data_IF_557825182181
#
_entry.id   IF_557825182181
#
_cell.length_a   1.000
_cell.length_b   1.000
_cell.length_c   1.000
_cell.angle_alpha   90.00
_cell.angle_beta   90.00
_cell.angle_gamma   90.00
#
_symmetry.space_group_name_H-M   'P 1'
#
loop_
_entity.id
_entity.type
_entity.pdbx_description
1 polymer ?
#
# COMPACT_ATOMS: atom_id res chain seq x y z
N UNK A 1 -0.25 -10.45 -1.18
CA UNK A 1 -0.20 -9.41 -1.84
C UNK A 1 1.57 -9.51 -2.48
N UNK A 2 2.06 -9.28 -3.72
CA UNK A 2 3.73 -8.95 -3.43
C UNK A 2 4.32 -7.64 -2.49
N UNK A 3 5.92 -8.28 -2.12
CA UNK A 3 6.24 -7.55 -1.43
C UNK A 3 6.00 -7.74 0.14
N UNK A 4 6.84 -7.74 1.05
CA UNK A 4 6.55 -7.88 2.31
C UNK A 4 5.90 -6.17 3.49
N UNK A 5 4.69 -6.72 3.40
CA UNK A 5 4.02 -5.85 4.36
C UNK A 5 3.92 -5.64 6.03
N UNK A 6 4.17 -4.42 6.44
CA UNK A 6 4.06 -4.61 8.30
C UNK A 6 3.01 -3.30 8.48
N UNK A 7 2.18 -4.05 9.02
CA UNK A 7 1.83 -2.68 9.54
C UNK A 7 2.12 -2.65 10.93
N UNK A 8 2.29 -1.10 11.14
CA UNK A 8 3.11 -0.29 12.74
C UNK A 8 2.00 0.15 13.35
N UNK A 9 1.13 1.34 12.59
CA UNK A 9 -0.21 1.95 13.55
C UNK A 9 -1.28 1.61 13.06
N UNK A 10 -2.35 0.73 13.77
CA UNK A 10 -3.34 0.67 13.44
C UNK A 10 -4.68 0.47 14.59
N UNK A 11 -5.66 0.27 14.65
CA UNK A 11 -6.76 -0.11 15.83
C UNK A 11 -6.22 -1.02 16.46
N UNK A 12 -5.79 -2.03 15.76
CA UNK A 12 -5.43 -2.94 16.75
C UNK A 12 -4.15 -2.99 17.66
N UNK A 13 -3.19 -2.14 16.93
CA UNK A 13 -1.91 -2.55 17.69
C UNK A 13 -1.79 -1.00 18.64
N UNK A 14 -2.04 0.18 18.46
CA UNK A 14 -2.27 1.30 19.11
C UNK A 14 -3.78 2.15 18.94
N UNK A 15 -4.99 1.90 18.80
CA UNK A 15 -5.54 2.37 18.88
C UNK A 15 -5.92 3.59 18.25
N UNK A 16 -5.45 3.41 16.69
CA UNK A 16 -5.67 4.47 15.77
C UNK A 16 -6.80 4.59 15.58
N UNK A 17 -7.50 5.77 15.33
CA UNK A 17 -8.93 6.06 14.78
C UNK A 17 -9.24 6.30 13.28
N UNK A 18 -8.44 7.47 12.95
CA UNK A 18 -8.47 7.88 11.48
C UNK A 18 -8.03 7.35 10.48
N UNK A 19 -7.12 6.08 10.64
CA UNK A 19 -6.45 5.68 9.54
C UNK A 19 -5.39 3.91 10.00
N UNK A 20 -4.52 3.98 9.10
CA UNK A 20 -3.54 3.03 9.75
C UNK A 20 -2.29 3.65 8.82
N UNK A 21 -0.87 2.80 9.57
CA UNK A 21 0.68 3.67 8.89
C UNK A 21 1.28 1.95 8.75
N UNK A 22 2.34 1.42 7.92
CA UNK A 22 2.83 0.49 7.85
C UNK A 22 4.07 0.66 7.03
N UNK A 23 4.87 -0.24 6.93
CA UNK A 23 5.78 -0.41 6.19
C UNK A 23 6.06 -1.43 4.78
N UNK A 24 6.17 -0.83 3.60
CA UNK A 24 6.24 -1.86 2.52
C UNK A 24 7.88 -2.25 1.82
N UNK A 25 8.28 -3.35 1.83
CA UNK A 25 9.24 -3.85 1.28
C UNK A 25 9.18 -4.37 0.20
N UNK A 26 9.93 -4.00 -1.06
CA UNK A 26 9.65 -4.79 -2.53
C UNK A 26 11.09 -5.25 -3.23
N UNK A 27 11.48 -6.61 -3.33
CA UNK A 27 12.78 -6.77 -3.78
C UNK A 27 12.52 -6.35 -5.27
N UNK A 28 13.71 -6.30 -6.41
CA UNK A 28 13.90 -6.26 -7.67
C UNK A 28 12.62 -6.65 -8.46
N UNK A 29 11.62 -6.21 -9.20
CA UNK A 29 10.82 -6.94 -9.76
C UNK A 29 9.51 -7.14 -9.17
N UNK A 30 9.53 -7.25 -7.54
CA UNK A 30 8.56 -7.40 -7.36
C UNK A 30 7.21 -6.06 -7.38
N UNK A 31 6.13 -6.34 -7.11
CA UNK A 31 5.15 -5.57 -7.16
C UNK A 31 3.79 -5.97 -6.76
N UNK A 32 3.02 -4.81 -6.04
CA UNK A 32 1.91 -5.08 -5.21
C UNK A 32 0.58 -5.03 -6.47
N UNK A 33 0.24 -6.12 -6.30
CA UNK A 33 -0.87 -6.21 -7.45
C UNK A 33 -1.70 -4.64 -7.33
N UNK A 34 -2.46 -4.92 -8.48
CA UNK A 34 -3.23 -3.31 -9.23
C UNK A 34 -4.83 -3.78 -8.05
N UNK A 35 -5.16 -2.37 -7.54
CA UNK A 35 -6.42 -2.20 -6.39
C UNK A 35 -6.52 -1.21 -6.26
N UNK A 36 -7.83 -0.74 -5.54
CA UNK A 36 -8.05 0.07 -4.93
C UNK A 36 -8.50 0.88 -3.69
N UNK A 37 -9.00 1.75 -3.20
CA UNK A 37 -9.61 2.02 -1.77
C UNK A 37 -11.06 2.35 -1.95
N UNK A 38 -12.10 1.90 -1.30
CA UNK A 38 -13.28 2.53 -1.90
C UNK A 38 -13.02 3.76 -1.03
N UNK A 39 -13.07 3.55 0.22
CA UNK A 39 -13.39 4.50 1.06
C UNK A 39 -12.47 6.00 1.64
N UNK A 40 -10.95 5.21 1.86
CA UNK A 40 -9.35 5.53 1.74
C UNK A 40 -9.00 6.66 0.87
N UNK A 41 -7.83 7.36 1.08
CA UNK A 41 -6.95 7.96 -0.14
C UNK A 41 -5.40 7.22 1.31
N UNK A 42 -5.16 6.66 0.30
CA UNK A 42 -3.64 6.38 0.23
C UNK A 42 -2.42 7.30 -0.16
N UNK A 43 -1.46 7.15 1.09
CA UNK A 43 0.02 7.78 0.89
C UNK A 43 0.98 7.15 0.89
N UNK A 44 1.97 7.33 -0.11
CA UNK A 44 3.32 6.55 0.04
C UNK A 44 4.18 7.64 0.14
N UNK A 45 5.04 7.22 1.06
CA UNK A 45 6.52 8.24 0.92
C UNK A 45 7.63 7.12 0.93
N UNK A 46 8.62 7.26 -0.52
CA UNK A 46 9.78 6.32 -0.62
C UNK A 46 11.15 6.25 0.17
N UNK A 47 11.28 5.53 1.02
CA UNK A 47 12.42 5.91 2.34
C UNK A 47 13.45 5.39 1.41
N UNK A 48 13.70 4.78 0.71
CA UNK A 48 15.08 4.44 -0.37
C UNK A 48 14.83 3.14 -1.39
N UNK A 49 15.80 3.06 -2.58
CA UNK A 49 14.79 3.04 -3.79
C UNK A 49 14.79 3.48 -4.47
N UNK A 50 13.76 2.75 -5.56
CA UNK A 50 12.88 3.31 -6.60
C UNK A 50 11.69 2.37 -7.15
N UNK A 51 10.65 3.25 -7.10
CA UNK A 51 9.51 2.66 -7.86
C UNK A 51 8.67 3.37 -8.73
N UNK A 52 7.92 2.83 -9.42
CA UNK A 52 7.03 3.07 -10.65
C UNK A 52 5.38 2.71 -10.01
N UNK A 53 4.96 3.65 -9.39
CA UNK A 53 3.15 3.85 -8.52
C UNK A 53 2.66 4.24 -10.06
N UNK A 54 1.52 3.01 -10.58
CA UNK A 54 0.54 3.33 -11.32
C UNK A 54 -0.65 4.07 -10.94
N UNK A 55 -1.44 5.01 -11.25
CA UNK A 55 -2.34 5.87 -10.90
C UNK A 55 -3.50 5.47 -12.57
N UNK A 56 -4.45 4.94 -12.16
CA UNK A 56 -5.77 4.88 -13.21
C UNK A 56 -4.82 4.54 -14.86
N UNK A 57 -3.39 3.73 -14.80
CA UNK A 57 -2.69 3.58 -15.68
C UNK A 57 -1.81 4.52 -15.76
N UNK A 58 -1.35 5.61 -15.27
CA UNK A 58 -0.64 6.92 -15.58
C UNK A 58 0.44 6.75 -14.75
N UNK A 59 1.38 6.37 -15.00
CA UNK A 59 3.18 6.06 -14.56
C UNK A 59 3.74 7.75 -13.18
N UNK A 60 3.25 7.46 -12.62
CA UNK A 60 4.34 8.16 -11.10
C UNK A 60 5.60 7.92 -11.11
N UNK A 61 6.68 8.17 -11.11
CA UNK A 61 8.29 7.26 -10.90
C UNK A 61 8.08 8.31 -9.33
N UNK A 62 9.13 7.67 -8.46
CA UNK A 62 8.99 8.01 -7.18
C UNK A 62 10.46 7.78 -6.86
N UNK A 63 11.64 8.26 -6.66
CA UNK A 63 12.95 8.67 -5.87
C UNK A 63 12.72 8.50 -4.44
N UNK A 64 14.31 8.40 -3.49
CA UNK A 64 13.72 8.31 -2.38
C UNK A 64 13.70 9.95 -1.88
N UNK A 65 13.43 9.69 -0.79
CA UNK A 65 12.67 10.96 -0.44
C UNK A 65 11.35 11.62 -1.36
N UNK A 66 10.80 11.04 -2.03
CA UNK A 66 9.56 11.40 -2.54
C UNK A 66 8.45 11.04 -1.96
N UNK A 67 7.00 11.25 -2.22
CA UNK A 67 5.91 10.85 -1.87
C UNK A 67 4.74 11.20 -2.84
N UNK A 68 3.92 10.17 -2.97
CA UNK A 68 2.34 10.34 -3.45
C UNK A 68 1.07 10.03 -2.85
N UNK A 69 0.07 11.01 -3.09
CA UNK A 69 -0.82 11.02 -2.69
C UNK A 69 -1.70 9.81 -3.65
N UNK A 70 -2.75 8.76 -3.53
CA UNK A 70 -3.53 8.22 -4.36
C UNK A 70 -4.96 8.20 -3.29
N UNK A 71 -5.56 9.42 -4.47
CA UNK A 71 -6.78 9.12 -4.01
C UNK A 71 -7.99 8.15 -4.20
N UNK A 72 -8.95 7.94 -2.97
CA UNK A 72 -10.07 6.65 -3.28
C UNK A 72 -10.42 7.15 -4.42
N UNK A 73 -10.83 5.78 -4.71
CA UNK A 73 -11.54 4.97 -5.84
C UNK A 73 -10.55 5.15 -7.03
N UNK A 74 -9.65 5.45 -7.22
CA UNK A 74 -8.54 5.52 -8.11
C UNK A 74 -7.52 4.41 -7.91
N UNK A 75 -7.56 3.40 -9.14
CA UNK A 75 -6.49 2.15 -9.20
C UNK A 75 -5.44 2.41 -9.25
N UNK A 76 -4.77 1.66 -8.10
CA UNK A 76 -3.34 1.75 -8.05
C UNK A 76 -2.49 0.40 -8.25
N UNK A 77 -1.34 0.59 -8.61
CA UNK A 77 -0.04 -0.79 -8.80
C UNK A 77 1.02 0.18 -8.41
N UNK A 78 2.16 -0.36 -7.32
CA UNK A 78 2.99 -0.12 -7.28
C UNK A 78 4.63 -1.23 -7.83
N UNK A 79 5.51 -0.99 -8.35
CA UNK A 79 6.36 -1.45 -8.59
C UNK A 79 7.80 -1.08 -8.44
N UNK A 80 8.66 -1.99 -8.24
CA UNK A 80 9.95 -1.92 -7.90
C UNK A 80 10.81 -1.94 -9.64
N UNK A 81 10.89 -1.25 -10.71
CA UNK A 81 11.32 -1.51 -11.46
C UNK A 81 12.66 -0.78 -11.26
N UNK A 82 13.02 -0.69 -10.44
CA UNK A 82 14.80 -0.10 -10.31
C UNK A 82 15.54 -1.38 -9.61
N UNK A 83 16.90 -1.21 -9.68
CA UNK A 83 17.77 -2.57 -9.67
C UNK A 83 18.02 -3.30 -8.38
N UNK A 84 17.58 -2.18 -6.98
CA UNK A 84 17.80 -2.71 -5.75
C UNK A 84 16.11 -2.88 -4.99
N UNK A 85 16.55 -3.04 -3.43
CA UNK A 85 15.27 -3.19 -3.08
C UNK A 85 14.57 -1.86 -2.76
N UNK A 86 13.55 -1.39 -2.91
CA UNK A 86 12.78 -0.38 -2.81
C UNK A 86 11.85 -0.19 -1.19
N UNK A 87 12.15 0.14 -0.17
CA UNK A 87 11.52 0.24 0.83
C UNK A 87 10.48 1.69 1.06
N UNK A 88 8.66 1.60 1.80
CA UNK A 88 8.23 2.42 1.71
C UNK A 88 7.48 2.81 3.06
N UNK A 89 6.81 3.91 2.98
CA UNK A 89 5.85 4.27 4.51
C UNK A 89 4.94 4.40 3.02
N UNK A 90 3.55 3.43 4.05
CA UNK A 90 2.31 3.70 3.81
C UNK A 90 1.26 3.65 4.41
N UNK A 91 0.17 5.06 4.67
CA UNK A 91 -0.29 5.75 5.11
C UNK A 91 -1.51 5.30 4.55
N UNK A 92 -2.83 4.90 5.15
CA UNK A 92 -4.52 5.32 4.65
C UNK A 92 -5.08 5.66 5.68
N UNK A 93 -5.93 7.07 5.30
CA UNK A 93 -6.64 7.34 6.15
C UNK A 93 -7.93 8.59 4.74
N UNK A 94 -9.39 8.41 5.38
CA UNK A 94 -9.91 8.24 6.85
C UNK A 94 -9.61 6.43 6.70
N UNK A 95 -9.79 6.04 8.20
CA UNK A 95 -9.83 4.37 8.79
C UNK A 95 -11.36 3.67 7.63
N UNK A 96 -11.37 3.08 6.73
CA UNK A 96 -12.88 2.66 6.63
C UNK A 96 -13.43 1.65 7.64
N UNK A 97 -14.78 1.68 7.45
CA UNK A 97 -15.82 1.59 8.30
C UNK A 97 -15.70 -0.44 8.59
N UNK A 98 -15.56 -0.90 7.08
CA UNK A 98 -15.28 -2.55 6.98
C UNK A 98 -13.90 -2.75 6.34
N UNK A 99 -13.62 -3.91 6.39
CA UNK A 99 -12.60 -4.11 5.48
C UNK A 99 -13.30 -4.56 4.14
N UNK A 100 -13.83 -4.72 4.14
CA UNK A 100 -14.75 -4.87 2.45
C UNK A 100 -14.82 -3.14 1.43
N UNK A 101 -14.75 -2.39 2.28
CA UNK A 101 -14.71 -0.95 1.78
C UNK A 101 -13.01 -0.44 2.34
N UNK A 102 -12.40 -1.37 2.75
CA UNK A 102 -10.72 -0.74 3.20
C UNK A 102 -9.77 -1.15 2.09
N UNK A 103 -9.98 -2.22 1.53
CA UNK A 103 -9.36 -2.45 -0.13
C UNK A 103 -10.40 -3.45 -0.98
N UNK A 104 -10.02 -3.59 -1.99
CA UNK A 104 -10.26 -4.34 -3.36
C UNK A 104 -9.39 -4.49 -4.05
N UNK A 105 -8.91 -5.87 -4.76
CA UNK A 105 -8.40 -6.38 -5.24
C UNK A 105 -8.59 -6.49 -6.88
N UNK A 106 -8.17 -5.90 -7.97
CA UNK A 106 -8.68 -6.52 -9.21
C UNK A 106 -7.54 -6.60 -10.17
N UNK A 107 -6.22 -7.03 -9.58
CA UNK A 107 -5.43 -8.25 -10.25
C UNK A 107 -5.17 -9.14 -8.82
N UNK A 108 -4.79 -10.46 -9.96
CA UNK A 108 -4.38 -11.32 -9.08
C UNK A 108 -3.02 -11.29 -8.62
N UNK A 109 -3.34 -11.47 -6.93
CA UNK A 109 -2.06 -10.92 -6.37
C UNK A 109 -1.24 -12.25 -6.79
N UNK A 110 0.48 -11.81 -6.83
CA UNK A 110 1.56 -12.46 -7.10
C UNK A 110 1.41 -13.89 -6.15
N UNK A 111 1.46 -13.57 -4.42
CA UNK A 111 1.12 -14.62 -3.69
C UNK A 111 -0.22 -14.30 -3.17
N UNK A 112 -1.05 -15.28 -3.73
CA UNK A 112 -2.57 -15.06 -3.01
C UNK A 112 -2.80 -15.73 -2.03
N UNK A 113 -2.14 -16.79 -1.51
CA UNK A 113 -2.02 -17.69 -0.22
C UNK A 113 -1.25 -16.63 1.02
N UNK A 114 -0.54 -15.53 0.66
CA UNK A 114 -0.19 -14.81 1.71
C UNK A 114 -1.47 -14.27 2.88
N UNK A 115 -0.91 -13.93 3.69
CA UNK A 115 -1.76 -13.31 4.72
C UNK A 115 -2.01 -11.85 4.49
N UNK A 116 -3.51 -11.47 4.71
CA UNK A 116 -3.85 -10.41 4.55
C UNK A 116 -3.26 -9.07 5.60
N UNK A 117 -2.89 -8.05 5.52
CA UNK A 117 -1.92 -7.25 6.71
C UNK A 117 -3.86 -7.29 7.21
N UNK A 118 -3.08 -7.40 8.69
CA UNK A 118 -4.08 -7.44 9.89
C UNK A 118 -4.63 -5.69 10.22
N UNK A 119 -5.00 -5.16 9.69
CA UNK A 119 -5.64 -3.50 10.14
C UNK A 119 -6.47 -3.83 11.89
N UNK A 120 -7.87 -3.75 11.49
CA UNK A 120 -8.73 -3.89 12.27
C UNK A 120 -9.27 -5.22 12.59
N UNK A 121 -10.05 -5.42 13.56
CA UNK A 121 -10.78 -6.53 14.69
C UNK A 121 -10.55 -6.82 15.65
N UNK A 122 -11.68 -7.22 16.26
CA UNK A 122 -11.65 -6.87 18.14
C UNK A 122 -10.47 -7.99 18.37
N UNK A 123 -9.86 -7.64 20.07
CA UNK A 123 -8.41 -8.17 19.85
C UNK A 123 -8.81 -9.55 20.40
#
# INVERSE_FOLDING_TARGET
MGGATRILLSPRTVGATDGFLGTLTLERGEYVAEQYHPYSDKFLYLVRGAVIVRVDGNPVHLEADEAVMVRRGARHRIENAGASEAFLILSVSPLAPSPEMGHVDIETPPNPSDPLPKVGGLR
#
